data_IF_317221123490
#
_entry.id   IF_317221123490
#
_cell.length_a   1.000
_cell.length_b   1.000
_cell.length_c   1.000
_cell.angle_alpha   90.00
_cell.angle_beta   90.00
_cell.angle_gamma   90.00
#
_symmetry.space_group_name_H-M   'P 1'
#
loop_
_entity.id
_entity.type
_entity.pdbx_description
1 polymer ?
#
# COMPACT_ATOMS: atom_id res chain seq x y z
N UNK A 1 12.44 20.73 -6.73
CA UNK A 1 12.55 19.32 -5.73
C UNK A 1 13.32 18.32 -6.59
N UNK A 2 14.46 17.92 -6.29
CA UNK A 2 14.59 16.45 -6.54
C UNK A 2 14.31 15.15 -6.57
N UNK A 3 14.15 14.96 -7.84
CA UNK A 3 13.40 13.45 -7.75
C UNK A 3 13.77 12.26 -6.37
N UNK A 4 12.91 11.87 -5.94
CA UNK A 4 13.32 10.69 -4.89
C UNK A 4 13.99 9.72 -5.41
N UNK A 5 15.04 9.94 -5.71
CA UNK A 5 16.13 8.74 -6.20
C UNK A 5 17.04 7.89 -5.79
N UNK A 6 17.15 8.75 -4.30
CA UNK A 6 17.91 7.53 -3.07
C UNK A 6 17.22 6.86 -2.73
N UNK A 7 15.84 7.09 -2.65
CA UNK A 7 14.60 5.78 -2.19
C UNK A 7 14.51 4.64 -3.77
N UNK A 8 15.07 4.91 -4.92
CA UNK A 8 15.43 3.91 -5.78
C UNK A 8 16.49 2.75 -5.65
N UNK A 9 16.12 1.43 -5.85
CA UNK A 9 17.66 0.28 -5.62
C UNK A 9 17.92 0.66 -6.89
N UNK A 10 19.16 0.60 -7.01
CA UNK A 10 20.14 0.33 -7.95
C UNK A 10 20.16 -0.64 -9.32
N UNK A 11 19.61 -2.09 -8.38
CA UNK A 11 19.09 -3.26 -9.93
C UNK A 11 17.67 -3.24 -9.29
N UNK A 12 17.09 -3.89 -10.56
CA UNK A 12 15.85 -5.19 -10.48
C UNK A 12 16.36 -6.16 -9.57
N UNK A 13 16.72 -6.81 -9.09
CA UNK A 13 16.68 -7.62 -7.81
C UNK A 13 17.08 -6.90 -6.56
N UNK A 14 17.57 -6.06 -6.39
CA UNK A 14 17.61 -5.09 -5.00
C UNK A 14 16.08 -4.27 -4.34
N UNK A 15 15.59 -3.71 -6.06
CA UNK A 15 14.20 -3.38 -5.64
C UNK A 15 13.38 -5.12 -5.72
N UNK A 16 13.76 -6.26 -6.30
CA UNK A 16 12.72 -7.38 -5.75
C UNK A 16 12.72 -7.61 -4.47
N UNK A 17 14.24 -8.09 -4.01
CA UNK A 17 14.49 -8.72 -1.99
C UNK A 17 14.11 -7.17 -1.22
N UNK A 18 13.71 -6.00 -1.79
CA UNK A 18 12.64 -4.75 -0.83
C UNK A 18 11.95 -5.17 -0.66
N UNK A 19 10.75 -5.48 -2.10
CA UNK A 19 9.21 -5.51 -2.13
C UNK A 19 8.81 -6.98 -1.48
N UNK A 20 9.58 -7.76 -2.13
CA UNK A 20 9.14 -8.93 -1.36
C UNK A 20 9.39 -9.71 -0.48
N UNK A 21 10.76 -9.01 0.43
CA UNK A 21 11.66 -9.71 1.16
C UNK A 21 11.45 -9.19 2.34
N UNK A 22 11.72 -7.61 1.99
CA UNK A 22 11.45 -7.13 3.56
C UNK A 22 9.95 -6.75 3.52
N UNK A 23 8.97 -6.06 2.81
CA UNK A 23 8.06 -5.60 2.49
C UNK A 23 6.88 -6.53 2.83
N UNK A 24 6.64 -8.25 2.01
CA UNK A 24 5.97 -9.08 2.44
C UNK A 24 5.35 -8.59 0.55
N UNK A 25 5.66 -8.27 0.05
CA UNK A 25 4.76 -7.32 -1.06
C UNK A 25 4.87 -8.34 -2.05
N UNK A 26 4.27 -9.23 -2.97
CA UNK A 26 4.52 -10.12 -4.24
C UNK A 26 4.14 -8.70 -5.16
N UNK A 27 4.69 -8.76 -6.84
CA UNK A 27 4.55 -8.20 -7.14
C UNK A 27 4.92 -9.02 -8.63
N UNK A 28 3.60 -9.02 -9.91
CA UNK A 28 4.05 -9.53 -10.87
C UNK A 28 3.97 -8.50 -12.37
N UNK A 29 4.54 -8.83 -12.85
CA UNK A 29 4.96 -8.07 -14.83
C UNK A 29 4.30 -8.63 -15.55
N UNK A 30 2.82 -7.82 -15.93
CA UNK A 30 1.91 -8.57 -16.89
C UNK A 30 2.26 -7.75 -18.26
N UNK A 31 2.54 -8.69 -19.41
CA UNK A 31 2.84 -7.78 -20.38
C UNK A 31 1.67 -8.04 -21.34
N UNK A 32 0.72 -7.85 -20.80
CA UNK A 32 -0.46 -8.27 -21.84
C UNK A 32 -1.53 -6.47 -21.93
N UNK A 33 -0.52 -5.63 -22.15
CA UNK A 33 -1.32 -3.91 -21.69
C UNK A 33 -1.26 -3.65 -23.41
N UNK A 34 -1.90 -3.27 -23.70
CA UNK A 34 -2.18 -2.41 -25.25
C UNK A 34 -1.90 -1.26 -25.17
N UNK A 35 -1.50 -1.08 -23.51
CA UNK A 35 -1.27 1.02 -23.71
C UNK A 35 0.16 1.49 -23.68
N UNK A 36 1.00 0.45 -23.05
CA UNK A 36 2.50 0.63 -22.72
C UNK A 36 3.37 -1.24 -22.42
N UNK A 37 3.34 -1.87 -23.37
CA UNK A 37 3.84 -2.95 -23.85
C UNK A 37 5.22 -2.89 -23.08
N UNK A 38 4.99 -4.20 -21.99
CA UNK A 38 6.28 -4.36 -20.73
C UNK A 38 6.00 -4.07 -19.15
N UNK A 39 5.42 -2.51 -19.50
CA UNK A 39 5.65 -1.60 -18.27
C UNK A 39 4.50 -1.75 -17.17
N UNK A 40 3.32 -2.88 -17.27
CA UNK A 40 2.43 -2.85 -16.63
C UNK A 40 2.30 -4.24 -15.39
N UNK A 41 2.12 -4.06 -14.43
CA UNK A 41 2.01 -4.60 -13.11
C UNK A 41 1.01 -4.42 -12.65
N UNK A 42 0.34 -5.66 -11.71
CA UNK A 42 -0.63 -5.60 -11.19
C UNK A 42 -0.57 -4.66 -9.70
N UNK A 43 -1.56 -3.64 -10.00
CA UNK A 43 -1.33 -3.13 -8.69
C UNK A 43 -2.06 -3.21 -7.98
N UNK A 44 -1.80 -3.51 -6.47
CA UNK A 44 -3.16 -3.80 -5.64
C UNK A 44 -3.21 -2.59 -4.43
N UNK A 45 -4.18 -2.19 -4.47
CA UNK A 45 -4.25 -0.95 -4.01
C UNK A 45 -4.96 -1.20 -2.13
N UNK A 46 -3.88 -1.34 -1.19
CA UNK A 46 -4.27 -1.37 -0.05
C UNK A 46 -4.41 -0.40 0.83
N UNK A 47 -5.63 0.29 1.53
CA UNK A 47 -5.19 1.12 2.73
C UNK A 47 -5.61 0.33 4.05
N UNK A 48 -4.75 0.89 4.72
CA UNK A 48 -5.00 0.16 6.37
C UNK A 48 -4.84 1.50 7.12
N UNK A 49 -5.89 1.30 8.18
CA UNK A 49 -6.37 2.31 9.49
C UNK A 49 -5.53 1.27 10.38
N UNK A 50 -4.54 1.71 10.84
CA UNK A 50 -3.38 1.74 12.51
C UNK A 50 -3.76 2.41 13.54
N UNK A 51 -4.28 1.49 14.70
CA UNK A 51 -4.07 2.35 16.06
C UNK A 51 -2.87 2.72 16.87
N UNK A 52 -3.20 3.17 17.80
CA UNK A 52 -2.27 3.87 18.35
C UNK A 52 -0.65 2.99 18.90
N UNK A 53 -1.58 2.05 19.32
CA UNK A 53 -0.88 0.32 19.71
C UNK A 53 0.36 0.01 18.20
N UNK A 54 -0.24 0.76 16.77
CA UNK A 54 0.46 0.24 15.85
C UNK A 54 0.18 -1.30 15.12
N UNK A 55 -0.96 -1.39 15.78
CA UNK A 55 -1.96 -2.64 15.57
C UNK A 55 -2.77 -2.43 13.94
N UNK A 56 -3.02 -2.70 13.41
CA UNK A 56 -3.96 -2.95 11.90
C UNK A 56 -5.06 -3.36 12.17
N UNK A 57 -6.37 -2.14 12.46
CA UNK A 57 -7.73 -2.36 12.86
C UNK A 57 -8.32 -2.90 11.65
N UNK A 58 -7.72 -2.46 10.65
CA UNK A 58 -8.69 -2.70 9.54
C UNK A 58 -7.57 -2.51 7.99
N UNK A 59 -7.99 -3.39 6.99
CA UNK A 59 -7.40 -3.47 5.70
C UNK A 59 -8.08 -2.61 4.52
N UNK A 60 -8.32 -2.09 3.55
CA UNK A 60 -9.94 -1.69 2.66
C UNK A 60 -8.81 -2.25 1.35
N UNK A 61 -9.46 -2.68 1.05
CA UNK A 61 -9.06 -3.52 -0.43
C UNK A 61 -10.25 -2.65 -1.53
N UNK A 62 -8.95 -2.32 -2.87
CA UNK A 62 -9.69 -2.04 -4.26
C UNK A 62 -9.65 -0.54 -4.55
N UNK A 63 -9.92 -0.18 -5.92
CA UNK A 63 -9.40 1.18 -6.37
C UNK A 63 -10.35 2.47 -5.77
N UNK A 64 -11.49 1.73 -5.30
CA UNK A 64 -13.10 2.51 -5.04
C UNK A 64 -13.18 2.13 -3.32
N UNK A 65 -12.97 2.78 -2.43
CA UNK A 65 -13.05 3.02 -0.78
C UNK A 65 -14.03 3.65 -0.67
N UNK A 66 -15.15 3.07 -0.11
CA UNK A 66 -16.19 4.13 0.69
C UNK A 66 -16.34 5.11 1.80
N UNK A 67 -15.93 6.10 1.17
CA UNK A 67 -15.78 7.28 2.32
C UNK A 67 -15.97 7.17 3.39
N UNK A 68 -17.24 7.35 3.56
CA UNK A 68 -18.24 7.16 4.87
C UNK A 68 -17.74 5.92 5.66
N UNK A 69 -17.93 5.22 5.07
CA UNK A 69 -17.25 4.05 5.83
C UNK A 69 -15.94 3.77 6.59
N UNK A 70 -14.79 4.82 5.89
CA UNK A 70 -13.18 5.22 6.46
C UNK A 70 -13.38 6.00 7.26
N UNK A 71 -14.47 6.75 7.32
CA UNK A 71 -14.59 7.83 8.71
C UNK A 71 -15.11 7.55 9.74
N UNK A 72 -16.61 6.33 9.57
CA UNK A 72 -17.21 6.12 10.73
C UNK A 72 -15.85 4.88 11.44
N UNK A 73 -15.30 4.22 10.46
CA UNK A 73 -14.35 3.50 10.94
C UNK A 73 -12.82 3.96 12.07
N UNK A 74 -12.45 5.09 11.33
CA UNK A 74 -11.77 6.11 11.93
C UNK A 74 -12.24 6.72 13.33
N UNK A 75 -13.55 6.94 13.33
CA UNK A 75 -14.18 7.57 14.99
C UNK A 75 -14.42 6.61 15.59
N UNK A 76 -14.61 5.20 15.00
CA UNK A 76 -14.44 4.25 16.04
C UNK A 76 -13.38 4.05 16.92
N UNK A 77 -12.70 3.66 15.92
CA UNK A 77 -10.65 3.65 16.36
C UNK A 77 -10.51 4.70 17.42
N UNK A 78 -10.65 6.00 17.16
CA UNK A 78 -10.57 7.36 18.17
C UNK A 78 -11.42 7.18 19.16
N UNK A 79 -12.29 6.88 19.31
CA UNK A 79 -13.19 6.86 20.54
C UNK A 79 -12.62 5.45 21.58
N UNK A 80 -12.32 4.44 20.86
CA UNK A 80 -11.90 3.59 22.05
C UNK A 80 -10.46 3.90 22.65
N UNK A 81 -9.57 4.89 22.22
CA UNK A 81 -8.13 5.13 22.26
C UNK A 81 -8.02 6.50 23.09
N UNK A 82 -9.55 7.09 23.23
CA UNK A 82 -9.62 8.68 23.52
C UNK A 82 -9.41 8.99 25.37
N UNK A 83 -9.57 7.55 25.96
CA UNK A 83 -9.24 7.54 27.31
C UNK A 83 -7.55 7.01 28.23
N UNK A 84 -6.86 6.46 26.67
CA UNK A 84 -5.87 6.06 27.22
C UNK A 84 -4.96 7.08 27.35
#
# INVERSE_FOLDING_TARGET
AGNWLYLRPETPERAKAVVEDKLGIGFERTTDSDRLPGYDFTHIVVTMLVNPDGVVERAYRGERVDPERVAADVERVAAAFADD
#
